data_IF_394136730696
#
_entry.id   IF_394136730696
#
_cell.length_a   1.000
_cell.length_b   1.000
_cell.length_c   1.000
_cell.angle_alpha   90.00
_cell.angle_beta   90.00
_cell.angle_gamma   90.00
#
_symmetry.space_group_name_H-M   'P 1'
#
loop_
_entity.id
_entity.type
_entity.pdbx_description
1 polymer ?
#
# COMPACT_ATOMS: atom_id res chain seq x y z
N UNK A 1 -19.17 -7.59 8.01
CA UNK A 1 -17.89 -8.87 6.79
C UNK A 1 -16.90 -7.91 7.14
N UNK A 2 -15.79 -8.58 6.69
CA UNK A 2 -14.07 -7.88 7.10
C UNK A 2 -13.88 -8.17 5.62
N UNK A 3 -12.67 -7.29 5.02
CA UNK A 3 -11.90 -7.43 3.71
C UNK A 3 -11.23 -9.00 3.76
N UNK A 4 -10.79 -9.25 5.30
CA UNK A 4 -10.13 -10.74 5.24
C UNK A 4 -11.16 -11.72 4.74
N UNK A 5 -12.38 -11.27 5.02
CA UNK A 5 -13.29 -12.61 4.45
C UNK A 5 -13.65 -13.03 3.24
N UNK A 6 -13.88 -11.93 2.13
CA UNK A 6 -13.95 -11.61 0.88
C UNK A 6 -12.95 -11.89 0.23
N UNK A 7 -11.87 -11.17 0.19
CA UNK A 7 -10.31 -11.38 -0.65
C UNK A 7 -9.90 -12.78 -0.04
N UNK A 8 -9.87 -14.23 -0.76
CA UNK A 8 -9.70 -15.36 -0.70
C UNK A 8 -8.21 -15.24 -0.68
N UNK A 9 -7.72 -16.17 -0.39
CA UNK A 9 -6.16 -16.88 -0.70
C UNK A 9 -5.82 -17.28 -2.12
N UNK A 10 -7.50 -17.57 -2.47
CA UNK A 10 -6.88 -17.86 -4.19
C UNK A 10 -7.28 -16.54 -5.00
N UNK A 11 -8.13 -15.38 -3.70
CA UNK A 11 -8.33 -14.40 -4.86
C UNK A 11 -6.76 -14.10 -5.22
N UNK A 12 -6.13 -13.70 -3.66
CA UNK A 12 -4.48 -13.02 -3.96
C UNK A 12 -3.88 -13.82 -4.98
N UNK A 13 -3.90 -14.98 -5.14
CA UNK A 13 -2.88 -15.55 -6.37
C UNK A 13 -3.56 -15.68 -7.56
N UNK A 14 -4.21 -14.83 -8.33
CA UNK A 14 -4.95 -14.27 -9.49
C UNK A 14 -4.07 -13.07 -9.58
N UNK A 15 -3.78 -12.54 -8.84
CA UNK A 15 -2.85 -11.22 -8.80
C UNK A 15 -1.28 -11.53 -9.28
N UNK A 16 -1.12 -10.27 -10.61
CA UNK A 16 0.07 -10.55 -11.63
C UNK A 16 0.53 -8.79 -11.15
N UNK A 17 2.01 -8.79 -11.76
CA UNK A 17 2.50 -7.94 -12.09
C UNK A 17 2.08 -7.34 -12.85
N UNK A 18 1.91 -5.86 -12.84
CA UNK A 18 1.03 -4.92 -13.81
C UNK A 18 -0.72 -5.56 -13.40
N UNK A 19 -0.90 -5.62 -12.56
CA UNK A 19 -2.23 -5.15 -11.64
C UNK A 19 -2.38 -4.09 -10.76
N UNK A 20 -3.64 -3.60 -11.17
CA UNK A 20 -4.17 -2.30 -10.12
C UNK A 20 -5.44 -2.47 -9.32
N UNK A 21 -5.67 -3.42 -8.08
CA UNK A 21 -6.52 -3.82 -7.02
C UNK A 21 -6.97 -2.96 -6.60
N UNK A 22 -8.26 -2.04 -6.44
CA UNK A 22 -8.85 -1.34 -5.76
C UNK A 22 -10.11 -2.22 -4.77
N UNK A 23 -9.29 -1.82 -3.32
CA UNK A 23 -10.12 -2.09 -2.33
C UNK A 23 -11.04 -0.85 -1.54
N UNK A 24 -12.37 -1.32 -1.91
CA UNK A 24 -13.01 0.37 -1.26
C UNK A 24 -13.78 -0.32 0.03
N UNK A 25 -13.51 0.01 1.18
CA UNK A 25 -14.42 -0.44 2.10
C UNK A 25 -14.38 0.87 3.34
N UNK A 26 -15.35 0.42 4.40
CA UNK A 26 -15.54 1.13 5.36
C UNK A 26 -14.67 1.18 6.36
N UNK A 27 -14.56 2.25 7.21
CA UNK A 27 -14.02 2.74 8.20
C UNK A 27 -14.16 1.02 9.19
N UNK A 28 -13.45 0.35 9.82
CA UNK A 28 -13.07 -0.95 10.63
C UNK A 28 -13.84 -2.21 9.98
N UNK A 29 -13.49 -1.74 8.13
CA UNK A 29 -13.75 -3.10 7.97
C UNK A 29 -12.76 -4.03 8.05
N UNK A 30 -11.21 -3.49 8.27
CA UNK A 30 -10.49 -4.12 8.42
C UNK A 30 -9.14 -4.24 7.08
N UNK A 31 -9.30 -3.39 6.11
CA UNK A 31 -8.55 -3.09 5.21
C UNK A 31 -7.18 -3.40 5.68
N UNK A 32 -6.35 -2.58 6.81
CA UNK A 32 -5.15 -2.36 7.10
C UNK A 32 -4.83 -4.02 8.09
N UNK A 33 -5.47 -4.65 8.18
CA UNK A 33 -5.70 -5.91 8.62
C UNK A 33 -5.41 -6.97 7.75
N UNK A 34 -6.04 -7.01 6.97
CA UNK A 34 -6.00 -7.56 5.59
C UNK A 34 -4.47 -7.59 5.09
N UNK A 35 -3.95 -6.48 4.70
CA UNK A 35 -2.45 -6.07 4.42
C UNK A 35 -1.41 -6.53 5.40
N UNK A 36 -1.21 -6.49 6.93
CA UNK A 36 -1.02 -6.56 7.99
C UNK A 36 -0.98 -8.55 8.41
N UNK A 37 -1.85 -9.00 7.56
CA UNK A 37 -1.59 -10.61 7.98
C UNK A 37 -1.79 -11.53 6.72
N UNK A 38 -3.05 -11.39 6.06
CA UNK A 38 -2.80 -12.24 4.83
C UNK A 38 -2.15 -12.26 4.10
N UNK A 39 -2.22 -10.79 3.11
CA UNK A 39 -1.48 -11.04 2.05
C UNK A 39 0.17 -10.82 2.56
N UNK A 40 0.48 -10.62 3.82
CA UNK A 40 1.85 -10.71 4.93
C UNK A 40 2.35 -12.03 4.50
N UNK A 41 1.37 -12.73 4.74
CA UNK A 41 1.43 -14.21 5.13
C UNK A 41 1.71 -14.98 3.63
N UNK A 42 1.06 -14.70 2.50
CA UNK A 42 1.22 -15.01 0.88
C UNK A 42 2.53 -14.12 0.67
N UNK A 43 2.90 -12.58 0.62
CA UNK A 43 3.82 -12.43 0.05
C UNK A 43 5.08 -12.75 0.80
N UNK A 44 5.15 -13.19 2.01
CA UNK A 44 6.05 -13.74 2.97
C UNK A 44 6.54 -15.65 2.16
N UNK A 45 5.33 -16.28 2.23
CA UNK A 45 5.30 -17.65 1.69
C UNK A 45 5.96 -17.49 -0.06
N UNK A 46 5.92 -16.41 -0.31
CA UNK A 46 6.53 -17.09 -1.68
C UNK A 46 7.97 -15.13 -1.73
N UNK A 47 8.78 -14.65 -1.44
CA UNK A 47 9.65 -13.98 -0.91
C UNK A 47 9.83 -12.99 -1.48
N UNK A 48 8.55 -12.48 -1.38
CA UNK A 48 7.90 -11.20 -2.07
C UNK A 48 7.64 -10.23 -0.84
N UNK A 49 7.70 -8.69 -1.09
CA UNK A 49 7.84 -7.68 -0.15
C UNK A 49 6.77 -6.64 -0.82
N UNK A 50 6.17 -6.16 0.76
CA UNK A 50 4.93 -5.02 0.46
C UNK A 50 6.15 -3.47 1.32
N UNK A 51 5.79 -2.49 0.10
CA UNK A 51 5.67 -1.36 0.79
C UNK A 51 3.97 -0.51 0.74
N UNK A 52 3.97 -0.08 2.10
CA UNK A 52 2.93 0.11 2.60
C UNK A 52 2.62 2.19 3.12
N UNK A 53 2.31 2.60 1.76
CA UNK A 53 2.64 3.94 2.10
C UNK A 53 1.32 4.59 2.96
N UNK A 54 1.16 5.32 4.23
CA UNK A 54 0.34 5.87 4.83
C UNK A 54 0.23 7.16 5.10
N UNK A 55 -1.01 7.92 5.02
CA UNK A 55 -1.31 9.57 5.54
C UNK A 55 -0.76 9.85 6.74
N UNK A 56 -1.09 9.55 7.38
CA UNK A 56 -0.72 9.95 9.27
C UNK A 56 0.53 10.02 9.68
N UNK A 57 1.83 10.31 10.36
CA UNK A 57 2.63 10.29 11.10
C UNK A 57 2.31 9.44 12.08
N UNK A 58 1.39 9.62 13.07
CA UNK A 58 1.07 8.32 14.02
C UNK A 58 0.87 7.60 14.02
N UNK A 59 -0.26 7.27 12.85
CA UNK A 59 -0.69 5.76 11.96
C UNK A 59 0.51 5.26 11.82
N UNK A 60 1.65 5.77 11.44
CA UNK A 60 2.90 4.88 10.70
C UNK A 60 3.52 4.63 11.54
N UNK A 61 4.01 5.33 13.24
CA UNK A 61 4.45 4.73 14.20
C UNK A 61 3.93 3.81 14.90
N UNK A 62 2.50 3.69 15.13
CA UNK A 62 1.88 2.95 15.72
C UNK A 62 2.05 1.44 14.83
N UNK A 63 1.61 1.49 13.25
CA UNK A 63 1.96 0.86 12.43
C UNK A 63 3.53 -0.23 12.72
N UNK A 64 4.16 0.80 12.45
CA UNK A 64 6.07 0.20 12.17
C UNK A 64 6.20 -0.56 13.82
N UNK A 65 5.96 -0.26 14.87
CA UNK A 65 5.65 -0.65 15.90
C UNK A 65 4.95 -1.78 16.40
N UNK A 66 4.15 -2.04 15.52
CA UNK A 66 2.95 -3.57 15.23
C UNK A 66 3.84 -4.32 14.43
N UNK A 67 4.60 -3.99 13.46
CA UNK A 67 5.02 -4.99 12.12
C UNK A 67 6.97 -5.20 13.23
N UNK A 68 6.88 -3.94 13.52
CA UNK A 68 8.39 -4.88 14.30
C UNK A 68 8.09 -5.71 15.63
N UNK A 69 7.03 -5.58 16.37
CA UNK A 69 6.76 -6.65 17.87
C UNK A 69 6.58 -7.99 17.16
N UNK A 70 5.58 -7.53 15.53
CA UNK A 70 5.11 -8.77 14.99
C UNK A 70 6.07 -9.75 14.16
N UNK A 71 7.70 -8.96 14.39
CA UNK A 71 8.83 -9.95 13.17
C UNK A 71 8.08 -9.77 11.91
N UNK A 72 7.57 -9.02 11.58
CA UNK A 72 7.27 -8.65 10.09
C UNK A 72 7.93 -7.71 9.09
N UNK A 73 8.91 -7.03 9.95
CA UNK A 73 9.85 -5.89 9.17
C UNK A 73 10.69 -6.41 7.94
N UNK A 74 11.18 -7.46 7.71
CA UNK A 74 11.85 -8.48 6.60
C UNK A 74 10.73 -8.25 5.24
N UNK A 75 9.38 -8.23 5.41
CA UNK A 75 8.37 -8.77 4.10
C UNK A 75 7.62 -6.79 4.34
N UNK A 76 7.48 -6.42 5.27
CA UNK A 76 6.56 -4.96 5.12
C UNK A 76 7.37 -4.19 5.83
N UNK A 77 7.59 -2.98 4.51
CA UNK A 77 7.94 -1.90 4.62
C UNK A 77 7.01 -0.66 5.13
N UNK A 78 7.33 0.61 6.04
CA UNK A 78 5.99 1.51 5.91
C UNK A 78 6.61 2.69 5.50
N UNK A 79 5.92 3.61 4.58
CA UNK A 79 6.41 4.67 4.50
C UNK A 79 5.09 5.69 4.52
N UNK A 80 5.67 7.36 4.44
CA UNK A 80 3.89 8.07 4.54
C UNK A 80 4.13 8.87 2.75
N UNK A 81 3.46 9.34 2.46
CA UNK A 81 3.09 9.77 1.19
C UNK A 81 4.26 11.11 1.44
N UNK A 82 4.22 11.75 2.51
CA UNK A 82 5.15 13.04 2.70
C UNK A 82 6.56 12.28 2.09
N UNK A 83 7.12 11.14 2.71
CA UNK A 83 8.30 10.79 2.17
C UNK A 83 8.50 10.55 1.08
N UNK A 84 7.78 9.84 0.37
CA UNK A 84 7.74 9.69 -0.98
C UNK A 84 7.54 11.07 -1.83
N UNK A 85 6.58 11.98 -1.94
CA UNK A 85 6.75 13.44 -2.11
C UNK A 85 8.40 14.06 -1.78
N UNK A 86 8.49 13.99 -1.08
CA UNK A 86 10.12 14.23 -0.72
C UNK A 86 11.40 13.97 -1.50
N UNK A 87 10.85 12.26 -1.29
CA UNK A 87 12.20 11.48 -2.12
C UNK A 87 12.49 11.41 -3.91
N UNK A 88 11.19 11.53 -4.16
CA UNK A 88 10.60 12.18 -5.22
C UNK A 88 11.08 13.55 -5.88
N UNK A 89 10.67 14.55 -5.33
CA UNK A 89 10.98 15.76 -5.32
C UNK A 89 12.73 16.43 -5.45
N UNK A 90 13.13 15.57 -4.48
CA UNK A 90 14.52 15.98 -4.29
C UNK A 90 15.46 14.42 -4.77
N UNK A 91 14.81 13.93 -5.25
CA UNK A 91 15.43 12.63 -6.15
C UNK A 91 16.57 11.96 -5.26
N UNK A 92 15.68 10.81 -4.05
CA UNK A 92 16.88 10.67 -3.44
C UNK A 92 16.81 9.14 -4.10
N UNK A 93 18.27 8.80 -3.94
CA UNK A 93 18.62 7.37 -5.10
C UNK A 93 18.33 6.27 -4.22
N UNK A 94 17.79 6.48 -3.05
CA UNK A 94 17.11 4.86 -2.51
C UNK A 94 15.80 4.59 -2.81
N UNK A 95 15.37 5.82 -3.27
CA UNK A 95 14.20 5.59 -3.59
C UNK A 95 13.77 4.60 -4.90
N UNK A 96 14.27 4.38 -5.79
CA UNK A 96 14.24 3.27 -6.84
C UNK A 96 14.68 2.21 -6.28
N UNK A 97 15.85 1.95 -5.28
CA UNK A 97 16.15 0.76 -4.60
C UNK A 97 15.02 0.40 -3.85
N UNK A 98 14.38 0.93 -2.77
CA UNK A 98 13.02 0.83 -1.99
C UNK A 98 12.41 0.09 -3.38
N UNK A 99 11.37 1.00 -4.43
CA UNK A 99 10.80 0.11 -5.46
C UNK A 99 10.76 -0.96 -5.78
N UNK A 100 11.98 -1.08 -6.24
CA UNK A 100 12.80 -2.03 -6.78
C UNK A 100 12.55 -3.53 -6.14
N UNK A 101 12.31 -3.67 -4.22
CA UNK A 101 12.88 -4.40 -3.72
C UNK A 101 11.01 -4.84 -3.38
N UNK A 102 10.98 -4.13 -4.10
CA UNK A 102 8.86 -4.69 -3.45
C UNK A 102 7.83 -4.92 -4.15
N UNK A 103 7.33 -6.37 -4.37
CA UNK A 103 5.78 -6.19 -4.95
C UNK A 103 5.06 -5.36 -5.15
N UNK A 104 4.56 -5.73 -4.23
CA UNK A 104 3.33 -4.85 -3.51
C UNK A 104 3.30 -3.38 -3.51
N UNK A 105 2.86 -2.84 -3.56
CA UNK A 105 2.73 -1.39 -3.57
C UNK A 105 1.37 -1.08 -2.64
N UNK A 106 1.14 -0.52 -1.96
CA UNK A 106 -0.51 -0.32 -1.00
C UNK A 106 0.05 0.89 -0.76
N UNK A 107 -1.54 1.53 -0.95
CA UNK A 107 -2.11 3.13 -1.26
C UNK A 107 -2.79 3.06 -0.10
N UNK A 108 -2.79 3.22 0.98
CA UNK A 108 -3.59 3.78 2.22
C UNK A 108 -4.67 4.56 2.25
N UNK A 109 -5.60 4.77 2.10
CA UNK A 109 -6.82 5.57 2.07
C UNK A 109 -6.25 6.38 0.57
N UNK A 110 -6.69 6.33 -0.21
CA UNK A 110 -5.49 7.39 -1.13
C UNK A 110 -6.65 7.86 -1.54
N UNK A 111 -7.46 8.18 -1.52
CA UNK A 111 -8.69 9.18 -1.72
C UNK A 111 -8.48 10.45 -1.01
N UNK A 112 -7.81 10.38 0.49
CA UNK A 112 -7.54 11.92 0.71
C UNK A 112 -6.03 12.24 0.43
N UNK A 113 -5.24 11.26 -0.25
CA UNK A 113 -3.88 12.02 -1.02
C UNK A 113 -4.31 12.20 -2.29
N UNK A 114 -5.76 11.75 -3.64
CA UNK A 114 -5.98 12.53 -4.49
C UNK A 114 -6.69 13.70 -3.96
N UNK A 115 -7.54 14.11 -3.18
CA UNK A 115 -7.98 15.32 -2.81
C UNK A 115 -7.12 16.39 -2.83
N UNK A 116 -6.05 16.35 -1.50
CA UNK A 116 -4.85 16.89 -1.30
C UNK A 116 -4.36 17.45 -2.62
N UNK A 117 -4.29 16.18 -3.59
CA UNK A 117 -3.19 16.55 -4.73
C UNK A 117 -3.50 17.59 -5.95
N UNK A 118 -4.57 17.83 -6.09
CA UNK A 118 -5.69 18.52 -6.90
C UNK A 118 -5.19 20.02 -6.27
N UNK A 119 -4.08 20.50 -5.27
CA UNK A 119 -3.99 21.25 -5.07
C UNK A 119 -2.43 21.59 -4.78
N UNK A 120 -1.78 20.22 -4.69
CA UNK A 120 -0.47 20.49 -5.39
C UNK A 120 0.53 19.43 -6.01
N UNK A 121 1.49 20.17 -6.78
CA UNK A 121 1.93 19.36 -8.03
C UNK A 121 2.99 18.24 -7.45
N UNK A 122 3.59 18.43 -6.34
CA UNK A 122 4.39 17.15 -6.11
C UNK A 122 3.69 16.09 -5.48
N UNK A 123 2.38 16.42 -5.07
CA UNK A 123 1.27 14.93 -4.98
C UNK A 123 1.09 14.12 -6.02
N UNK A 124 0.77 15.11 -7.36
CA UNK A 124 0.80 14.44 -8.77
C UNK A 124 1.66 14.20 -8.83
N UNK A 125 2.87 14.76 -8.63
CA UNK A 125 4.39 14.11 -9.46
C UNK A 125 4.85 12.09 -8.29
N UNK A 126 4.25 12.64 -7.53
CA UNK A 126 4.93 11.14 -6.44
C UNK A 126 3.75 10.15 -6.80
N UNK A 127 2.19 10.66 -7.02
CA UNK A 127 1.29 9.88 -7.62
C UNK A 127 1.96 9.53 -9.43
N UNK A 128 1.94 9.59 -9.77
CA UNK A 128 2.68 9.46 -10.75
C UNK A 128 3.93 8.77 -11.16
N UNK A 129 3.84 8.85 -10.23
CA UNK A 129 5.72 7.47 -9.94
C UNK A 129 5.43 6.19 -9.86
N UNK A 130 4.29 6.37 -8.69
CA UNK A 130 3.50 5.20 -8.06
C UNK A 130 2.86 4.00 -9.52
N UNK A 131 2.09 5.31 -10.28
CA UNK A 131 1.26 4.50 -11.03
C UNK A 131 2.18 4.25 -12.33
N UNK A 132 3.25 4.61 -12.86
CA UNK A 132 4.43 3.91 -13.63
C UNK A 132 5.34 2.88 -13.47
N UNK A 133 5.09 2.15 -12.24
CA UNK A 133 5.53 1.09 -11.44
C UNK A 133 4.36 0.19 -12.31
N UNK A 134 5.12 -0.43 -13.53
CA UNK A 134 4.26 -1.69 -14.19
C UNK A 134 4.85 -3.20 -13.94
N UNK A 135 5.49 -3.14 -13.16
CA UNK A 135 6.94 -4.32 -12.74
C UNK A 135 6.08 -4.20 -11.40
N UNK A 136 4.71 -3.82 -10.72
CA UNK A 136 4.63 -4.12 -9.24
C UNK A 136 2.66 -4.48 -9.65
N UNK A 137 2.22 -5.39 -8.07
CA UNK A 137 1.20 -5.59 -7.99
C UNK A 137 0.35 -3.71 -7.27
N UNK A 138 -0.57 -3.20 -7.79
CA UNK A 138 -0.56 -2.14 -6.82
C UNK A 138 -2.08 -1.83 -6.07
N UNK A 139 -2.13 -2.07 -4.83
CA UNK A 139 -3.27 -2.13 -4.48
C UNK A 139 -3.61 -0.76 -3.74
N UNK A 140 -4.94 0.03 -4.06
CA UNK A 140 -5.69 1.00 -3.75
C UNK A 140 -6.73 1.27 -2.60
N UNK A 141 -6.47 1.45 -1.64
CA UNK A 141 -7.26 1.71 -0.52
C UNK A 141 -8.25 2.67 -0.05
N UNK A 142 -9.27 2.76 0.40
CA UNK A 142 -10.31 3.35 0.43
C UNK A 142 -11.33 2.94 1.34
N UNK A 143 -11.95 4.64 2.58
CA UNK A 143 -12.96 4.57 2.76
C UNK A 143 -14.00 4.63 2.04
N UNK A 144 -15.01 3.87 1.58
CA UNK A 144 -16.90 3.67 1.31
C UNK A 144 -17.53 3.33 2.02
N UNK A 145 -18.82 3.26 1.77
CA UNK A 145 -20.04 2.73 2.73
C UNK A 145 -20.30 1.10 2.06
N UNK A 146 -19.44 1.09 0.74
CA UNK A 146 -19.63 -0.70 0.26
C UNK A 146 -18.58 -1.01 0.04
N UNK A 147 -18.58 -2.39 -0.14
CA UNK A 147 -17.30 -3.07 -0.47
C UNK A 147 -17.01 -3.64 -1.29
N UNK A 148 -15.67 -2.97 -2.58
CA UNK A 148 -15.70 -3.02 -4.05
C UNK A 148 -14.20 -3.63 -4.23
N UNK A 149 -14.23 -4.42 -4.88
CA UNK A 149 -12.67 -4.93 -5.69
C UNK A 149 -13.28 -4.74 -6.67
N UNK A 150 -11.86 -4.46 -7.52
CA UNK A 150 -11.68 -4.30 -9.14
C UNK A 150 -10.37 -4.46 -8.73
N UNK A 151 -10.41 -5.76 -10.20
CA UNK A 151 -9.16 -6.16 -10.68
C UNK A 151 -9.13 -6.10 -12.16
#
# INVERSE_FOLDING_TARGET
>A
MRVSDLITNEEIKKWKIGDTVTIKAGTGSGKSHFIKNKLFLHAKKNNEKILMLLHRKNTVDQFKNEIRKQNKSQTITIITYQYLESAVKNKYAELDDLMNKHTYLICDEYHYWLSDSLINRYTELSLNHLIKQQNKIKIFMSGTSNLFVLN
#
